data_IF_231866356298
#
_entry.id   IF_231866356298
#
_cell.length_a   1.000
_cell.length_b   1.000
_cell.length_c   1.000
_cell.angle_alpha   90.00
_cell.angle_beta   90.00
_cell.angle_gamma   90.00
#
_symmetry.space_group_name_H-M   'P 1'
#
loop_
_entity.id
_entity.type
_entity.pdbx_description
1 polymer ?
#
# COMPACT_ATOMS: atom_id res chain seq x y z
N UNK A 1 4.45 -11.91 11.78
CA UNK A 1 3.85 -13.39 10.68
C UNK A 1 3.61 -12.55 9.81
N UNK A 2 4.20 -12.19 8.43
CA UNK A 2 3.75 -11.68 6.97
C UNK A 2 2.74 -12.69 6.96
N UNK A 3 1.53 -12.08 6.44
CA UNK A 3 0.54 -11.96 5.63
C UNK A 3 0.12 -13.33 5.34
N UNK A 4 0.53 -14.71 4.90
CA UNK A 4 1.11 -16.02 4.54
C UNK A 4 0.93 -17.15 5.01
N UNK A 5 0.56 -17.34 6.31
CA UNK A 5 1.30 -18.33 7.17
C UNK A 5 -0.32 -19.34 7.20
N UNK A 6 -1.10 -19.38 6.56
CA UNK A 6 -2.02 -21.03 6.42
C UNK A 6 -1.39 -21.54 5.41
N UNK A 7 -0.74 -22.35 6.04
CA UNK A 7 0.27 -23.75 5.16
C UNK A 7 1.16 -24.04 5.21
N UNK A 8 2.01 -25.28 4.80
CA UNK A 8 2.75 -25.71 4.98
C UNK A 8 4.36 -25.07 4.00
N UNK A 9 3.97 -24.20 3.07
CA UNK A 9 4.64 -23.80 2.06
C UNK A 9 5.67 -22.44 1.82
N UNK A 10 5.96 -22.13 3.05
CA UNK A 10 6.97 -21.06 3.99
C UNK A 10 8.20 -21.27 2.81
N UNK A 11 7.74 -19.60 1.45
CA UNK A 11 8.97 -19.01 0.99
C UNK A 11 9.52 -17.81 0.77
N UNK A 12 10.56 -17.96 0.99
CA UNK A 12 11.34 -16.12 1.26
C UNK A 12 11.23 -15.59 -0.04
N UNK A 13 11.60 -16.99 -0.95
CA UNK A 13 11.12 -16.17 -2.83
C UNK A 13 9.93 -15.83 -3.11
N UNK A 14 9.21 -16.25 -2.55
CA UNK A 14 7.34 -16.06 -3.17
C UNK A 14 7.22 -14.41 -1.90
N UNK A 15 8.02 -13.92 -0.80
CA UNK A 15 7.73 -12.82 -0.64
C UNK A 15 8.61 -11.73 -1.15
N UNK A 16 9.87 -12.39 -1.43
CA UNK A 16 10.34 -11.45 -1.88
C UNK A 16 9.86 -10.97 -3.60
N UNK A 17 9.61 -12.13 -4.09
CA UNK A 17 8.85 -12.19 -5.52
C UNK A 17 7.73 -10.53 -5.80
N UNK A 18 6.50 -11.05 -4.88
CA UNK A 18 5.60 -10.40 -4.10
C UNK A 18 6.10 -8.45 -3.97
N UNK A 19 7.02 -8.27 -3.27
CA UNK A 19 7.83 -6.79 -2.84
C UNK A 19 8.22 -6.51 -4.00
N UNK A 20 9.02 -7.09 -4.87
CA UNK A 20 9.12 -6.38 -6.36
C UNK A 20 8.40 -5.88 -6.94
N UNK A 21 7.37 -7.27 -7.44
CA UNK A 21 6.45 -6.61 -8.35
C UNK A 21 4.90 -5.51 -7.42
N UNK A 22 5.18 -5.33 -6.43
CA UNK A 22 4.34 -4.80 -5.47
C UNK A 22 5.12 -3.10 -5.70
N UNK A 23 6.55 -3.20 -5.47
CA UNK A 23 7.52 -1.96 -5.69
C UNK A 23 7.43 -1.12 -6.89
N UNK A 24 7.53 -2.00 -8.05
CA UNK A 24 6.78 -1.84 -9.51
C UNK A 24 5.47 -1.33 -9.77
N UNK A 25 4.35 -1.81 -9.53
CA UNK A 25 3.52 -1.21 -9.09
C UNK A 25 3.19 0.36 -8.42
N UNK A 26 4.00 0.23 -6.95
CA UNK A 26 3.69 1.50 -6.55
C UNK A 26 4.59 2.74 -7.86
N UNK A 27 5.72 2.14 -7.31
CA UNK A 27 6.51 3.07 -8.34
C UNK A 27 5.68 3.72 -9.93
N UNK A 28 5.42 2.69 -10.79
CA UNK A 28 4.01 2.85 -12.02
C UNK A 28 3.38 3.98 -11.90
N UNK A 29 2.74 4.00 -10.15
CA UNK A 29 1.19 4.49 -9.51
C UNK A 29 1.51 6.17 -9.48
N UNK A 30 2.93 6.09 -8.66
CA UNK A 30 3.57 6.82 -8.42
C UNK A 30 4.06 7.96 -10.01
N UNK A 31 4.46 7.29 -11.43
CA UNK A 31 4.95 7.90 -12.49
C UNK A 31 3.61 8.81 -13.10
N UNK A 32 2.44 7.91 -13.02
CA UNK A 32 1.04 8.11 -13.59
C UNK A 32 0.27 9.26 -12.74
N UNK A 33 0.36 9.62 -11.50
CA UNK A 33 -0.17 10.42 -10.73
C UNK A 33 0.51 12.01 -10.75
N UNK A 34 1.98 11.54 -11.22
CA UNK A 34 2.99 13.04 -11.55
C UNK A 34 2.59 13.39 -12.66
N UNK A 35 2.60 12.33 -14.04
CA UNK A 35 2.33 12.82 -14.80
C UNK A 35 0.85 13.33 -14.91
N UNK A 36 -0.34 13.15 -14.24
CA UNK A 36 -1.63 13.52 -14.54
C UNK A 36 -1.58 15.18 -13.94
N UNK A 37 -1.00 15.11 -12.50
CA UNK A 37 -0.87 16.43 -11.87
C UNK A 37 0.01 17.62 -13.28
N UNK A 38 1.24 16.73 -13.67
CA UNK A 38 1.99 17.92 -14.54
C UNK A 38 1.09 18.55 -15.70
N UNK A 39 0.02 17.46 -16.21
CA UNK A 39 -0.30 18.11 -17.35
C UNK A 39 -2.23 19.15 -16.99
N UNK A 40 -2.17 19.35 -15.35
CA UNK A 40 -3.20 19.97 -14.97
C UNK A 40 -2.63 21.92 -15.46
N UNK A 41 -3.54 22.46 -16.53
CA UNK A 41 -3.72 23.73 -16.90
C UNK A 41 -4.02 24.63 -15.43
N UNK A 42 -4.71 24.43 -14.71
CA UNK A 42 -5.30 25.13 -13.18
C UNK A 42 -5.70 24.08 -11.73
N UNK A 43 -5.11 24.55 -11.01
CA UNK A 43 -4.87 23.80 -9.67
C UNK A 43 -6.44 23.88 -8.96
N UNK A 44 -7.68 23.97 -9.58
CA UNK A 44 -8.53 24.49 -8.60
C UNK A 44 -9.44 23.08 -7.54
N UNK A 45 -9.97 23.39 -7.05
CA UNK A 45 -10.54 22.16 -6.31
C UNK A 45 -11.35 21.30 -7.20
N UNK A 46 -11.62 21.70 -8.42
CA UNK A 46 -12.10 20.44 -9.20
C UNK A 46 -11.56 20.02 -10.29
N UNK A 47 -10.81 20.72 -10.38
CA UNK A 47 -9.43 20.28 -10.98
C UNK A 47 -9.00 19.20 -10.55
N UNK A 48 -8.73 19.01 -9.08
CA UNK A 48 -8.03 17.79 -8.38
C UNK A 48 -9.29 17.10 -8.09
N UNK A 49 -10.86 16.90 -8.72
CA UNK A 49 -11.76 15.86 -8.05
C UNK A 49 -11.35 14.80 -9.45
N UNK A 50 -11.68 15.85 -10.82
CA UNK A 50 -11.19 15.42 -12.15
C UNK A 50 -10.26 14.51 -12.15
N UNK A 51 -9.17 14.86 -11.75
CA UNK A 51 -7.96 13.82 -11.77
C UNK A 51 -8.09 12.34 -11.20
N UNK A 52 -9.13 11.90 -10.07
CA UNK A 52 -9.12 11.19 -9.67
C UNK A 52 -10.86 10.69 -10.03
N UNK A 53 -11.50 11.25 -10.41
CA UNK A 53 -12.86 11.12 -11.16
C UNK A 53 -12.89 9.67 -12.02
N UNK A 54 -11.88 9.44 -13.08
CA UNK A 54 -11.94 8.40 -13.92
C UNK A 54 -12.03 7.04 -13.30
N UNK A 55 -12.79 6.27 -13.94
CA UNK A 55 -13.29 4.93 -13.01
C UNK A 55 -11.90 4.23 -13.38
N UNK A 56 -10.93 4.08 -14.28
CA UNK A 56 -9.79 3.23 -14.78
C UNK A 56 -8.58 3.43 -13.67
N UNK A 57 -8.68 4.62 -13.13
CA UNK A 57 -7.94 5.54 -12.09
C UNK A 57 -8.33 5.10 -10.77
N UNK A 58 -9.75 5.50 -10.35
CA UNK A 58 -10.51 4.86 -9.21
C UNK A 58 -9.90 3.47 -8.85
N UNK A 59 -10.13 2.30 -10.40
CA UNK A 59 -9.80 0.72 -10.02
C UNK A 59 -8.09 0.55 -9.65
N UNK A 60 -7.74 1.46 -10.21
CA UNK A 60 -5.57 1.30 -10.85
C UNK A 60 -5.29 1.09 -9.16
N UNK A 61 -5.96 2.93 -8.71
CA UNK A 61 -5.10 3.09 -7.11
C UNK A 61 -5.49 2.33 -5.86
N UNK A 62 -6.33 1.94 -6.34
CA UNK A 62 -7.66 0.86 -5.53
C UNK A 62 -6.76 0.05 -5.72
N UNK A 63 -6.47 -1.03 -6.40
CA UNK A 63 -5.54 -2.18 -6.68
C UNK A 63 -4.07 -1.95 -5.91
N UNK A 64 -3.51 -0.65 -6.45
CA UNK A 64 -1.97 -0.08 -5.73
C UNK A 64 -2.09 -0.18 -4.26
N UNK A 65 -3.34 0.98 -3.73
CA UNK A 65 -3.48 1.07 -2.14
C UNK A 65 -3.44 -0.68 -1.68
N UNK A 66 -3.87 -1.27 -2.04
CA UNK A 66 -4.28 -2.66 -1.56
C UNK A 66 -2.82 -3.49 -1.43
N UNK A 67 -1.76 -3.15 -2.48
CA UNK A 67 -0.38 -3.50 -3.01
C UNK A 67 -0.14 -2.96 -1.72
N UNK A 68 0.11 -1.67 -1.62
CA UNK A 68 0.81 -1.02 -0.22
C UNK A 68 0.94 -1.42 1.03
N UNK A 69 -0.45 -1.79 1.21
CA UNK A 69 -0.85 -2.28 2.61
C UNK A 69 0.02 -3.49 3.02
N UNK A 70 -0.26 -4.49 1.75
CA UNK A 70 0.29 -5.71 2.38
C UNK A 70 1.47 -5.80 1.94
N UNK A 71 2.36 -5.27 1.46
CA UNK A 71 4.04 -4.52 1.17
C UNK A 71 4.29 -4.56 2.44
N UNK A 72 3.79 -2.90 3.15
CA UNK A 72 3.91 -2.35 4.70
C UNK A 72 3.54 -3.57 5.76
N UNK A 73 2.92 -4.62 5.81
CA UNK A 73 2.96 -5.45 7.07
C UNK A 73 3.96 -6.69 6.22
N UNK A 74 4.36 -6.49 5.18
CA UNK A 74 5.54 -7.53 4.98
C UNK A 74 6.80 -6.79 4.90
N UNK A 75 7.20 -5.96 4.80
CA UNK A 75 8.42 -4.69 5.05
C UNK A 75 8.40 -4.55 6.20
N UNK A 76 6.95 -4.51 7.46
CA UNK A 76 7.41 -3.80 8.60
C UNK A 76 7.83 -5.43 9.31
N UNK A 77 6.92 -6.82 9.23
CA UNK A 77 7.81 -8.11 9.85
C UNK A 77 8.85 -7.91 9.40
N UNK A 78 9.71 -8.00 8.11
CA UNK A 78 11.09 -7.71 8.13
C UNK A 78 11.63 -7.02 8.98
N UNK A 79 11.50 -5.70 9.03
CA UNK A 79 12.02 -4.74 10.06
C UNK A 79 11.69 -5.14 11.60
N UNK A 80 10.92 -5.85 12.07
CA UNK A 80 10.82 -6.07 13.00
C UNK A 80 11.52 -7.30 14.09
N UNK A 81 11.55 -8.36 13.10
CA UNK A 81 12.53 -9.61 13.19
C UNK A 81 13.77 -9.16 12.92
N UNK A 82 14.25 -8.30 12.08
CA UNK A 82 15.60 -8.08 12.26
C UNK A 82 16.20 -6.89 13.83
N UNK A 83 15.27 -6.17 14.00
CA UNK A 83 16.04 -5.21 14.87
C UNK A 83 14.98 -4.78 16.00
N UNK A 84 14.35 -5.12 16.10
CA UNK A 84 13.64 -5.18 17.29
C UNK A 84 13.47 -6.65 18.24
N UNK A 85 14.21 -6.84 19.21
CA UNK A 85 14.43 -8.22 19.90
C UNK A 85 13.24 -8.18 21.26
N UNK A 86 12.78 -7.11 21.60
CA UNK A 86 11.67 -7.55 22.79
C UNK A 86 10.62 -8.03 22.41
N UNK A 87 10.24 -8.99 22.47
CA UNK A 87 9.40 -10.04 22.03
C UNK A 87 7.98 -8.75 22.25
N UNK A 88 7.78 -8.48 23.47
CA UNK A 88 6.53 -7.82 23.91
C UNK A 88 6.41 -5.66 22.46
N UNK A 89 7.34 -5.49 22.51
CA UNK A 89 7.50 -4.19 21.85
C UNK A 89 7.38 -4.43 20.10
N UNK A 90 7.85 -5.50 19.65
CA UNK A 90 7.32 -6.18 18.75
C UNK A 90 6.59 -6.52 18.67
N UNK A 91 5.54 -7.17 18.85
CA UNK A 91 4.24 -7.30 19.14
C UNK A 91 3.00 -6.27 18.82
N UNK A 92 4.08 -5.14 20.08
CA UNK A 92 3.00 -3.81 19.71
C UNK A 92 3.25 -2.93 18.64
N UNK A 93 4.35 -3.19 17.99
CA UNK A 93 4.59 -2.42 16.73
C UNK A 93 3.95 -3.57 15.59
N UNK A 94 4.01 -4.17 15.30
CA UNK A 94 3.29 -5.28 14.54
C UNK A 94 1.83 -5.36 14.06
N UNK A 95 1.11 -5.00 15.53
CA UNK A 95 0.08 -4.40 15.55
C UNK A 95 -0.35 -2.80 15.12
N UNK A 96 0.45 -2.20 15.45
CA UNK A 96 0.76 -0.35 15.05
C UNK A 96 0.82 -0.89 13.29
N UNK A 97 1.74 -1.67 13.01
CA UNK A 97 1.73 -1.60 11.26
C UNK A 97 0.35 -2.40 10.49
N UNK A 98 -0.01 -3.71 11.12
CA UNK A 98 -1.09 -4.13 10.71
C UNK A 98 -2.27 -3.01 11.03
N UNK A 99 -2.58 -2.76 11.69
CA UNK A 99 -3.50 -1.54 12.22
C UNK A 99 -3.63 -0.13 11.20
N UNK A 100 -2.80 0.36 11.06
CA UNK A 100 -2.35 1.23 10.26
C UNK A 100 -2.73 0.87 8.92
N UNK A 101 -1.90 -0.09 8.20
CA UNK A 101 -2.58 -0.70 7.14
C UNK A 101 -3.71 -0.93 6.97
N UNK A 102 -4.66 -1.18 7.91
CA UNK A 102 -6.14 -1.71 7.33
C UNK A 102 -6.93 -0.16 7.79
N UNK A 103 -6.35 0.96 8.46
CA UNK A 103 -7.16 1.78 8.41
C UNK A 103 -6.86 2.88 6.75
N UNK A 104 -5.08 2.62 6.61
CA UNK A 104 -5.03 3.18 5.60
C UNK A 104 -5.99 2.76 4.61
N UNK A 105 -5.78 1.31 4.11
CA UNK A 105 -7.10 0.69 3.07
C UNK A 105 -8.29 1.18 3.10
N UNK A 106 -8.98 1.00 4.44
CA UNK A 106 -10.47 1.73 4.82
C UNK A 106 -10.56 3.06 4.06
N UNK A 107 -9.49 4.21 4.95
CA UNK A 107 -9.73 5.79 4.67
C UNK A 107 -9.66 5.83 2.75
N UNK A 108 -8.42 5.08 2.49
CA UNK A 108 -8.05 5.51 0.89
C UNK A 108 -8.72 4.67 0.09
N UNK A 109 -9.75 3.79 0.40
CA UNK A 109 -10.99 3.21 -0.11
C UNK A 109 -11.97 4.41 -0.30
N UNK A 110 -12.43 5.01 0.77
CA UNK A 110 -13.76 5.66 1.23
C UNK A 110 -13.12 6.87 0.41
N UNK A 111 -12.02 7.36 0.61
CA UNK A 111 -11.54 8.80 0.11
C UNK A 111 -12.02 8.55 -1.69
N UNK A 112 -11.49 7.41 -2.27
CA UNK A 112 -11.29 7.26 -3.40
C UNK A 112 -12.34 7.20 -4.04
N UNK A 113 -13.61 6.38 -3.34
CA UNK A 113 -14.75 5.82 -3.82
C UNK A 113 -16.08 7.03 -3.64
N UNK A 114 -15.90 7.59 -2.53
CA UNK A 114 -16.89 8.26 -1.64
C UNK A 114 -17.17 9.45 -1.53
N UNK A 115 -15.75 10.23 -1.40
CA UNK A 115 -15.64 11.93 -1.96
C UNK A 115 -15.29 12.27 -3.29
#
# INVERSE_FOLDING_TARGET
MGIMSLGNTRSGTREWVFQRITNLAICLWGVVIIGLVLNVDTATFADWQNLFAPMWFKIYSSVTLLMVCLNSVLAGWQIGTDYIKPKGINTLYMAVVKLGSVAYAAFGLYILWWM
#
